data_IF_020464112781
#
_entry.id   IF_020464112781
#
_cell.length_a   1.000
_cell.length_b   1.000
_cell.length_c   1.000
_cell.angle_alpha   90.00
_cell.angle_beta   90.00
_cell.angle_gamma   90.00
#
_symmetry.space_group_name_H-M   'P 1'
#
loop_
_entity.id
_entity.type
_entity.pdbx_description
1 polymer ?
#
# COMPACT_ATOMS: atom_id res chain seq x y z
N UNK A 1 14.33 -33.70 -30.89
CA UNK A 1 14.26 -33.50 -29.70
C UNK A 1 14.74 -32.28 -29.27
N UNK A 2 14.09 -30.28 -29.95
CA UNK A 2 14.23 -29.68 -29.60
C UNK A 2 14.52 -29.31 -27.89
N UNK A 3 15.47 -29.35 -26.52
CA UNK A 3 15.88 -29.26 -25.39
C UNK A 3 15.09 -27.87 -25.05
N UNK A 4 13.86 -27.98 -24.23
CA UNK A 4 14.02 -26.36 -23.87
C UNK A 4 14.79 -25.82 -23.10
N UNK A 5 15.59 -25.16 -23.29
CA UNK A 5 16.38 -24.35 -21.82
C UNK A 5 15.69 -24.50 -20.78
N UNK A 6 16.58 -24.49 -19.63
CA UNK A 6 15.65 -24.12 -18.21
C UNK A 6 15.26 -22.87 -18.10
N UNK A 7 13.83 -22.40 -17.63
CA UNK A 7 13.79 -21.12 -17.53
C UNK A 7 14.25 -20.61 -16.11
N UNK A 8 14.70 -19.34 -16.08
CA UNK A 8 15.41 -19.29 -15.15
C UNK A 8 15.16 -19.14 -14.14
N UNK A 9 15.70 -19.27 -12.60
CA UNK A 9 14.74 -19.21 -11.30
C UNK A 9 14.56 -17.70 -11.14
N UNK A 10 13.57 -17.71 -10.55
CA UNK A 10 12.64 -16.59 -10.31
C UNK A 10 13.85 -15.87 -9.40
N UNK A 11 14.65 -15.96 -8.73
CA UNK A 11 15.81 -15.13 -7.62
C UNK A 11 16.65 -13.87 -8.49
N UNK A 12 16.92 -15.02 -10.17
CA UNK A 12 17.73 -14.01 -10.79
C UNK A 12 17.19 -12.44 -11.74
N UNK A 13 15.71 -13.20 -12.27
CA UNK A 13 14.77 -12.05 -12.59
C UNK A 13 14.30 -10.86 -11.40
N UNK A 14 14.47 -11.06 -10.16
CA UNK A 14 14.66 -10.14 -9.22
C UNK A 14 15.40 -9.39 -8.83
N UNK A 15 16.68 -9.95 -9.08
CA UNK A 15 18.16 -9.11 -9.43
C UNK A 15 17.91 -8.13 -10.36
N UNK A 16 17.63 -8.53 -11.56
CA UNK A 16 17.28 -7.46 -12.94
C UNK A 16 16.38 -6.35 -12.68
N UNK A 17 15.36 -6.90 -11.77
CA UNK A 17 14.06 -5.86 -11.44
C UNK A 17 14.60 -4.58 -10.37
N UNK A 18 15.14 -5.08 -9.73
CA UNK A 18 16.21 -3.53 -8.84
C UNK A 18 17.13 -3.17 -9.89
N UNK A 19 17.68 -3.25 -10.64
CA UNK A 19 18.91 -2.98 -11.97
C UNK A 19 18.13 -1.73 -12.34
N UNK A 20 16.89 -2.39 -12.88
CA UNK A 20 16.00 -1.39 -13.68
C UNK A 20 15.42 0.11 -13.10
N UNK A 21 15.02 -0.49 -11.34
CA UNK A 21 14.57 0.40 -10.25
C UNK A 21 15.69 1.53 -10.56
N UNK A 22 16.97 0.88 -10.17
CA UNK A 22 18.02 2.22 -10.10
C UNK A 22 18.39 2.95 -11.63
N UNK A 23 18.26 2.43 -12.67
CA UNK A 23 18.52 2.63 -14.01
C UNK A 23 17.13 3.97 -14.13
N UNK A 24 16.00 3.58 -13.85
CA UNK A 24 14.54 4.72 -13.76
C UNK A 24 14.67 5.60 -12.88
N UNK A 25 15.72 5.29 -11.61
CA UNK A 25 15.80 7.03 -11.07
C UNK A 25 17.05 7.46 -11.17
N UNK A 26 18.42 7.06 -11.69
CA UNK A 26 19.52 7.76 -12.54
C UNK A 26 19.07 8.63 -13.59
N UNK A 27 18.33 8.12 -14.60
CA UNK A 27 17.35 8.91 -15.49
C UNK A 27 16.76 9.83 -14.80
N UNK A 28 16.35 9.99 -13.77
CA UNK A 28 15.30 10.67 -13.70
C UNK A 28 15.80 12.34 -12.20
N UNK A 29 17.21 11.59 -12.11
CA UNK A 29 17.55 12.81 -11.18
C UNK A 29 18.72 13.66 -12.08
N UNK A 30 18.73 12.75 -13.50
CA UNK A 30 19.04 13.68 -14.62
C UNK A 30 18.39 14.51 -15.28
N UNK A 31 17.29 13.90 -15.48
CA UNK A 31 16.27 13.92 -16.20
C UNK A 31 15.56 15.58 -15.45
N UNK A 32 15.47 15.90 -14.21
CA UNK A 32 15.34 16.90 -13.75
C UNK A 32 15.96 18.14 -14.11
N UNK A 33 17.27 18.42 -14.28
CA UNK A 33 18.20 19.15 -15.02
C UNK A 33 17.72 19.59 -16.62
N UNK A 34 17.45 18.13 -17.04
CA UNK A 34 17.19 17.91 -18.50
C UNK A 34 15.60 19.09 -18.58
N UNK A 35 14.93 19.32 -17.32
CA UNK A 35 13.43 19.81 -17.66
C UNK A 35 13.74 21.06 -17.06
N UNK A 36 14.57 21.26 -16.33
CA UNK A 36 15.00 22.80 -15.91
C UNK A 36 16.54 22.53 -16.14
N UNK A 37 17.13 23.41 -17.10
CA UNK A 37 17.97 23.58 -17.57
C UNK A 37 19.02 24.54 -16.96
N UNK A 38 20.03 24.03 -16.32
CA UNK A 38 20.96 25.48 -16.17
C UNK A 38 21.31 26.51 -16.67
N UNK A 39 21.90 27.87 -16.63
CA UNK A 39 22.21 28.97 -17.42
C UNK A 39 23.70 27.62 -18.28
N UNK A 40 24.41 26.91 -17.72
CA UNK A 40 25.56 26.32 -18.20
C UNK A 40 25.36 25.23 -18.95
N UNK A 41 25.65 25.53 -20.41
CA UNK A 41 25.09 24.44 -21.39
C UNK A 41 26.21 23.20 -20.91
N UNK A 42 27.12 23.22 -20.38
CA UNK A 42 28.00 21.76 -20.29
C UNK A 42 27.12 20.88 -19.37
N UNK A 43 26.74 21.23 -18.46
CA UNK A 43 25.81 20.56 -17.11
C UNK A 43 24.83 19.86 -17.72
N UNK A 44 23.76 21.01 -18.59
CA UNK A 44 22.38 20.28 -19.43
C UNK A 44 23.25 19.12 -20.73
N UNK A 45 24.44 19.07 -20.81
CA UNK A 45 24.44 18.22 -22.03
C UNK A 45 25.04 17.09 -21.37
N UNK A 46 25.69 17.04 -20.83
CA UNK A 46 25.73 15.72 -19.34
C UNK A 46 24.41 15.14 -19.03
N UNK A 47 23.58 15.75 -18.07
CA UNK A 47 22.49 15.69 -17.72
C UNK A 47 21.55 14.90 -18.94
N UNK A 48 21.69 15.50 -20.03
CA UNK A 48 21.11 15.33 -21.10
C UNK A 48 21.31 13.45 -21.72
N UNK A 49 22.79 13.71 -21.42
CA UNK A 49 23.54 12.09 -22.48
C UNK A 49 23.22 11.29 -21.16
N UNK A 50 23.06 11.46 -19.86
CA UNK A 50 22.94 10.65 -18.79
C UNK A 50 21.91 10.03 -18.58
N UNK A 51 20.72 11.15 -18.95
CA UNK A 51 19.18 10.89 -18.69
C UNK A 51 18.72 9.57 -20.13
N UNK A 52 19.23 9.99 -21.26
CA UNK A 52 19.08 9.03 -22.12
C UNK A 52 19.97 7.58 -22.22
N UNK A 53 20.88 7.71 -21.69
CA UNK A 53 21.51 6.48 -21.53
C UNK A 53 20.93 5.52 -20.45
N UNK A 54 20.54 6.00 -19.48
CA UNK A 54 19.90 5.50 -18.20
C UNK A 54 18.65 5.02 -18.46
N UNK A 55 17.96 5.41 -19.62
CA UNK A 55 16.56 5.29 -19.91
C UNK A 55 16.57 4.40 -20.45
N UNK A 56 17.64 4.20 -22.08
CA UNK A 56 17.72 2.93 -22.36
C UNK A 56 18.40 1.42 -21.73
N UNK A 57 19.37 2.04 -21.14
CA UNK A 57 19.61 0.86 -19.79
C UNK A 57 18.01 0.28 -19.40
N UNK A 58 17.35 0.57 -18.54
CA UNK A 58 16.08 0.57 -18.10
C UNK A 58 15.43 -0.46 -19.00
N UNK A 59 15.19 0.03 -20.32
CA UNK A 59 14.11 0.01 -21.01
C UNK A 59 15.08 -1.73 -21.58
N UNK A 60 15.60 -1.34 -21.91
CA UNK A 60 16.48 -3.23 -22.38
C UNK A 60 16.51 -4.03 -21.22
N UNK A 61 16.48 -3.79 -20.43
CA UNK A 61 16.54 -4.68 -19.33
C UNK A 61 14.79 -5.06 -18.80
N UNK A 62 13.88 -4.30 -18.89
CA UNK A 62 12.49 -4.87 -19.31
C UNK A 62 12.29 -5.76 -20.33
N UNK A 63 12.87 -4.96 -21.57
CA UNK A 63 12.55 -6.31 -22.81
C UNK A 63 12.87 -7.48 -21.95
N UNK A 64 14.43 -7.39 -21.62
CA UNK A 64 14.73 -8.89 -21.39
C UNK A 64 14.26 -9.63 -20.21
N UNK A 65 13.51 -8.60 -19.36
CA UNK A 65 13.05 -9.49 -17.99
C UNK A 65 12.17 -10.15 -18.89
N UNK A 66 10.73 -9.72 -19.38
CA UNK A 66 9.63 -9.86 -19.95
C UNK A 66 9.86 -11.04 -20.99
N UNK A 67 10.97 -11.20 -21.78
CA UNK A 67 10.91 -11.99 -22.76
C UNK A 67 11.51 -13.00 -22.03
N UNK A 68 12.33 -13.27 -21.05
CA UNK A 68 12.80 -14.60 -20.44
C UNK A 68 11.69 -14.98 -19.72
N UNK A 69 11.09 -14.17 -19.38
CA UNK A 69 9.47 -14.37 -18.27
C UNK A 69 8.34 -14.90 -19.50
N UNK A 70 8.65 -14.92 -20.26
CA UNK A 70 7.33 -15.44 -21.18
C UNK A 70 6.45 -14.68 -21.99
N UNK A 71 6.07 -13.16 -20.85
CA UNK A 71 4.95 -12.50 -21.38
C UNK A 71 5.25 -11.52 -22.65
N UNK A 72 4.69 -12.54 -23.74
CA UNK A 72 4.68 -12.28 -24.82
C UNK A 72 3.89 -10.54 -25.40
N UNK A 73 2.82 -10.66 -24.81
CA UNK A 73 1.70 -9.60 -24.25
C UNK A 73 2.21 -8.47 -24.00
N UNK A 74 3.40 -8.46 -23.13
CA UNK A 74 3.56 -7.21 -22.32
C UNK A 74 5.01 -6.75 -23.21
N UNK A 75 5.41 -7.79 -23.61
CA UNK A 75 6.60 -7.89 -24.21
C UNK A 75 6.40 -7.04 -25.68
N UNK A 76 5.83 -7.76 -26.35
CA UNK A 76 5.12 -6.40 -27.64
C UNK A 76 4.69 -5.04 -27.17
N UNK A 77 3.79 -4.89 -26.08
CA UNK A 77 3.94 -3.72 -25.16
C UNK A 77 4.95 -2.99 -25.36
N UNK A 78 5.87 -3.37 -24.48
CA UNK A 78 6.85 -2.63 -24.12
C UNK A 78 7.82 -2.42 -24.91
N UNK A 79 8.09 -3.03 -26.36
CA UNK A 79 8.85 -3.01 -26.82
C UNK A 79 8.43 -1.96 -28.08
N UNK A 80 7.26 -1.52 -28.40
CA UNK A 80 6.43 -0.46 -29.29
C UNK A 80 6.58 0.62 -28.64
N UNK A 81 6.35 0.36 -27.05
CA UNK A 81 6.90 1.65 -26.37
C UNK A 81 8.72 2.31 -26.49
N UNK A 82 9.16 1.36 -26.19
CA UNK A 82 10.83 1.27 -26.50
C UNK A 82 11.16 1.66 -27.78
N UNK A 83 10.29 1.06 -28.78
CA UNK A 83 10.81 1.77 -30.39
C UNK A 83 10.31 3.25 -30.83
N UNK A 84 9.34 3.79 -29.94
CA UNK A 84 8.89 5.03 -29.83
C UNK A 84 9.71 6.06 -28.81
N UNK A 85 10.10 5.58 -27.74
CA UNK A 85 11.32 6.18 -26.76
C UNK A 85 12.01 6.17 -27.79
N UNK A 86 12.75 5.55 -28.30
CA UNK A 86 14.71 5.44 -29.34
C UNK A 86 14.31 6.75 -29.88
N UNK A 87 12.97 7.11 -31.01
CA UNK A 87 12.75 8.20 -31.79
C UNK A 87 12.70 9.65 -31.07
N UNK A 88 12.40 9.37 -29.31
CA UNK A 88 12.11 11.08 -28.75
C UNK A 88 12.49 10.35 -27.41
N UNK A 89 13.64 10.53 -26.88
CA UNK A 89 13.84 9.74 -25.35
C UNK A 89 13.66 10.70 -24.25
N UNK A 90 13.87 12.19 -24.43
CA UNK A 90 13.21 13.05 -24.05
C UNK A 90 12.13 14.26 -23.99
N UNK A 91 11.14 13.31 -24.63
CA UNK A 91 9.94 13.91 -24.88
C UNK A 91 9.29 13.69 -23.40
N UNK A 92 8.72 15.05 -23.10
CA UNK A 92 7.85 15.57 -21.90
C UNK A 92 6.70 15.82 -21.71
N UNK A 93 5.88 16.16 -20.77
CA UNK A 93 4.57 16.40 -20.92
C UNK A 93 4.27 17.51 -19.58
N UNK A 94 3.38 18.78 -19.43
CA UNK A 94 2.99 18.96 -17.73
C UNK A 94 2.16 17.91 -17.49
N UNK A 95 2.43 17.51 -15.65
CA UNK A 95 1.92 16.70 -14.91
C UNK A 95 0.90 17.75 -14.51
N UNK A 96 0.45 17.35 -12.77
CA UNK A 96 -0.63 18.01 -12.41
C UNK A 96 -0.22 19.40 -11.52
N UNK A 97 1.27 19.05 -11.62
CA UNK A 97 2.27 20.27 -10.69
C UNK A 97 3.62 20.66 -11.61
N UNK A 98 4.17 19.07 -12.15
CA UNK A 98 5.62 19.72 -12.91
C UNK A 98 5.61 19.31 -14.41
N UNK A 99 6.83 19.30 -14.77
CA UNK A 99 6.94 18.49 -16.30
C UNK A 99 7.70 17.38 -16.19
N UNK A 100 7.18 16.29 -16.36
CA UNK A 100 7.84 14.81 -16.73
C UNK A 100 8.25 14.25 -17.70
N UNK A 101 9.73 13.71 -17.73
CA UNK A 101 9.67 12.97 -19.22
C UNK A 101 8.68 11.38 -19.10
N UNK A 102 7.68 11.43 -20.02
CA UNK A 102 6.86 10.41 -20.65
C UNK A 102 7.26 9.12 -20.86
N UNK A 103 8.56 8.87 -21.37
CA UNK A 103 9.51 7.43 -21.10
C UNK A 103 10.34 7.20 -20.12
N UNK A 104 10.33 7.97 -18.94
CA UNK A 104 10.96 7.71 -17.78
C UNK A 104 9.51 7.15 -17.00
N UNK A 105 8.18 7.66 -17.00
CA UNK A 105 7.32 7.46 -16.57
C UNK A 105 6.60 6.13 -16.96
N UNK A 106 6.69 5.86 -18.46
CA UNK A 106 6.18 4.63 -18.83
C UNK A 106 6.83 3.46 -18.58
N UNK A 107 8.50 3.75 -18.29
CA UNK A 107 9.34 2.44 -18.09
C UNK A 107 9.27 2.38 -16.39
N UNK A 108 8.48 3.03 -15.44
CA UNK A 108 7.97 3.10 -14.23
C UNK A 108 6.51 2.23 -13.80
N UNK A 109 5.60 2.34 -14.84
CA UNK A 109 4.28 1.44 -14.85
C UNK A 109 5.06 0.15 -15.64
N UNK A 110 5.89 -0.64 -16.27
CA UNK A 110 6.63 -1.41 -16.70
C UNK A 110 7.43 -1.94 -15.65
N UNK A 111 8.12 -1.27 -14.35
CA UNK A 111 9.35 -1.85 -13.61
C UNK A 111 7.67 -2.26 -12.04
N UNK A 112 6.82 -1.64 -12.27
CA UNK A 112 5.33 -1.90 -11.20
C UNK A 112 4.90 -3.19 -11.52
N UNK A 113 4.93 -3.67 -13.03
CA UNK A 113 3.87 -5.16 -13.47
C UNK A 113 4.94 -5.58 -13.11
N UNK A 114 6.43 -5.31 -13.17
CA UNK A 114 7.60 -6.40 -12.98
C UNK A 114 8.05 -6.56 -11.50
N UNK A 115 7.58 -6.15 -10.69
CA UNK A 115 7.79 -5.69 -9.39
C UNK A 115 6.59 -7.02 -9.15
N UNK A 116 5.24 -6.61 -9.70
CA UNK A 116 4.44 -7.74 -8.99
C UNK A 116 4.64 -8.87 -9.33
N UNK A 117 5.17 -9.42 -10.56
CA UNK A 117 5.48 -10.30 -10.95
C UNK A 117 6.71 -11.09 -10.16
N UNK A 118 8.29 -10.46 -10.47
CA UNK A 118 9.04 -10.61 -10.65
C UNK A 118 9.95 -10.48 -8.96
N UNK A 119 9.61 -9.27 -8.46
CA UNK A 119 10.72 -9.25 -7.38
C UNK A 119 9.96 -10.40 -6.44
N UNK A 120 11.46 -11.23 -5.74
CA UNK A 120 10.71 -12.12 -4.49
C UNK A 120 11.02 -10.59 -3.89
N UNK A 121 10.11 -10.04 -3.09
CA UNK A 121 9.97 -8.95 -2.09
C UNK A 121 10.90 -8.98 -1.25
N UNK A 122 12.18 -8.26 -1.52
CA UNK A 122 13.21 -8.60 -0.36
C UNK A 122 12.68 -8.19 0.62
N UNK A 123 13.22 -8.96 1.70
CA UNK A 123 13.48 -8.64 3.43
C UNK A 123 13.70 -7.24 3.53
N UNK A 124 14.59 -6.61 3.34
CA UNK A 124 15.34 -5.16 3.41
C UNK A 124 14.22 -4.19 3.10
N UNK A 125 13.17 -4.52 1.86
CA UNK A 125 12.50 -3.38 1.31
C UNK A 125 11.05 -3.69 1.65
N UNK A 126 10.78 -4.92 2.12
CA UNK A 126 9.48 -4.91 3.39
C UNK A 126 9.47 -4.50 4.37
N UNK A 127 11.34 -4.55 5.32
CA UNK A 127 11.23 -3.93 6.32
C UNK A 127 11.39 -2.34 6.39
N UNK A 128 11.93 -2.05 4.96
CA UNK A 128 12.00 -0.38 4.98
C UNK A 128 10.53 0.21 4.41
N UNK A 129 10.04 -0.48 4.20
CA UNK A 129 8.38 -0.35 3.67
C UNK A 129 7.40 -0.53 4.61
N UNK A 130 8.07 -1.45 5.55
CA UNK A 130 7.13 -1.65 7.24
C UNK A 130 7.62 -0.45 8.22
N UNK A 131 8.89 0.11 8.09
CA UNK A 131 9.47 1.00 9.03
C UNK A 131 8.79 2.26 8.78
N UNK A 132 8.79 2.66 7.33
CA UNK A 132 7.74 3.79 6.71
C UNK A 132 6.36 3.74 7.40
N UNK A 133 5.67 2.54 7.57
CA UNK A 133 4.26 2.38 7.88
C UNK A 133 4.03 3.17 9.25
N UNK A 134 4.72 2.72 10.10
CA UNK A 134 4.56 3.30 11.42
C UNK A 134 4.68 4.89 11.88
N UNK A 135 5.43 5.42 11.14
CA UNK A 135 5.55 7.09 11.15
C UNK A 135 4.14 7.11 9.91
N UNK A 136 4.11 7.05 9.04
CA UNK A 136 2.67 7.22 8.36
C UNK A 136 1.57 7.27 9.50
N UNK A 137 1.32 6.11 10.59
CA UNK A 137 0.01 5.73 11.08
C UNK A 137 0.39 7.07 12.18
N UNK A 138 1.38 6.96 12.52
CA UNK A 138 1.49 8.53 13.49
C UNK A 138 1.04 9.61 13.44
N UNK A 139 1.30 10.12 11.65
CA UNK A 139 0.79 11.40 11.27
C UNK A 139 -0.25 11.37 11.33
N UNK A 140 -1.06 10.29 11.68
CA UNK A 140 -3.16 10.40 11.04
C UNK A 140 -3.28 10.99 12.30
N UNK A 141 -2.77 11.05 13.64
CA UNK A 141 -3.05 11.55 14.63
C UNK A 141 -4.20 12.79 14.79
N UNK A 142 -3.83 13.45 13.73
CA UNK A 142 -4.04 15.01 13.70
C UNK A 142 -5.47 15.29 12.85
N UNK A 143 -4.97 14.23 11.27
CA UNK A 143 -5.90 13.57 10.38
C UNK A 143 -7.38 13.47 10.84
N UNK A 144 -7.47 12.12 11.49
CA UNK A 144 -8.69 11.20 12.15
C UNK A 144 -9.56 12.19 12.69
N UNK A 145 -9.09 13.37 13.82
CA UNK A 145 -9.58 14.08 14.70
C UNK A 145 -9.99 15.75 13.70
N UNK A 146 -9.71 15.63 12.50
CA UNK A 146 -9.55 16.91 11.72
C UNK A 146 -11.22 17.53 11.84
N UNK A 147 -11.59 18.27 12.29
CA UNK A 147 -13.11 19.06 11.86
C UNK A 147 -13.38 19.57 10.52
N UNK A 148 -11.59 20.15 9.53
CA UNK A 148 -11.90 20.16 8.17
C UNK A 148 -12.38 19.27 7.16
N UNK A 149 -11.86 17.93 7.75
CA UNK A 149 -12.19 17.18 7.19
C UNK A 149 -13.78 15.77 7.28
N UNK A 150 -13.89 16.01 8.63
CA UNK A 150 -14.45 15.13 8.92
C UNK A 150 -15.48 15.78 9.80
N UNK A 151 -17.11 15.86 9.82
CA UNK A 151 -18.28 16.28 9.89
C UNK A 151 -18.23 15.77 11.88
N UNK A 152 -17.90 14.60 12.28
CA UNK A 152 -17.86 13.98 13.32
C UNK A 152 -16.30 13.63 13.93
N UNK A 153 -15.96 13.70 15.15
CA UNK A 153 -15.36 12.80 15.79
C UNK A 153 -15.54 11.78 15.55
N UNK A 154 -14.09 10.49 15.78
CA UNK A 154 -14.09 8.84 15.37
C UNK A 154 -15.03 8.77 17.12
N UNK A 155 -16.07 8.12 17.05
CA UNK A 155 -17.17 7.59 18.08
C UNK A 155 -16.40 5.93 18.48
N UNK A 156 -16.32 5.53 17.51
CA UNK A 156 -15.75 4.14 17.38
C UNK A 156 -14.49 3.35 16.49
N UNK A 157 -13.85 2.06 16.44
CA UNK A 157 -13.35 1.67 15.87
C UNK A 157 -13.86 1.68 14.13
N UNK A 158 -14.49 1.75 13.72
CA UNK A 158 -14.91 1.32 12.32
C UNK A 158 -14.97 3.07 11.56
N UNK A 159 -14.93 3.98 12.42
CA UNK A 159 -14.63 5.47 11.93
C UNK A 159 -13.28 5.50 12.08
N UNK A 160 -12.38 5.15 13.15
CA UNK A 160 -11.39 5.47 12.78
C UNK A 160 -10.46 4.54 11.31
N UNK A 161 -10.64 3.08 11.17
CA UNK A 161 -10.49 2.27 10.47
C UNK A 161 -10.75 3.08 9.07
N UNK A 162 -12.16 3.33 8.64
CA UNK A 162 -12.38 3.96 7.36
C UNK A 162 -11.58 4.98 7.02
N UNK A 163 -11.28 6.30 8.05
CA UNK A 163 -10.48 7.48 7.69
C UNK A 163 -9.25 7.34 7.65
N UNK A 164 -8.90 6.17 7.94
CA UNK A 164 -6.88 5.93 8.19
C UNK A 164 -6.77 4.91 6.45
N UNK A 165 -8.02 3.75 6.54
CA UNK A 165 -7.58 3.47 5.01
C UNK A 165 -8.12 3.74 3.84
N UNK A 166 -8.75 4.83 3.91
CA UNK A 166 -9.01 6.28 2.80
C UNK A 166 -7.25 6.89 2.70
N UNK A 167 -6.36 7.16 3.56
CA UNK A 167 -5.24 7.87 3.37
C UNK A 167 -4.15 6.34 3.04
N UNK A 168 -4.14 5.32 3.13
CA UNK A 168 -3.49 4.11 3.01
C UNK A 168 -3.95 3.74 1.89
N UNK A 169 -5.03 3.72 1.24
CA UNK A 169 -5.49 3.63 -0.32
C UNK A 169 -4.89 4.69 -1.15
N UNK A 170 -4.33 5.50 -0.95
CA UNK A 170 -3.86 6.19 -1.57
C UNK A 170 -2.15 6.01 -1.63
N UNK A 171 -1.54 5.44 -0.84
CA UNK A 171 -0.38 4.95 -0.95
C UNK A 171 -0.25 3.50 -0.98
N UNK A 172 -0.83 2.82 -1.36
CA UNK A 172 -0.96 1.33 -1.00
C UNK A 172 -1.66 0.74 -1.94
N UNK A 173 -1.66 0.51 -3.53
CA UNK A 173 -2.68 0.04 -4.21
C UNK A 173 -2.95 -1.72 -4.00
N UNK A 174 -2.59 -1.91 -3.11
CA UNK A 174 -3.24 -3.70 -2.86
C UNK A 174 -3.62 -3.50 -1.77
N UNK A 175 -4.10 -2.90 -1.09
CA UNK A 175 -4.91 -2.54 0.20
C UNK A 175 -5.99 -3.40 0.07
N UNK A 176 -6.11 -4.22 1.12
CA UNK A 176 -7.28 -5.10 1.30
C UNK A 176 -8.08 -4.70 2.49
N UNK A 177 -9.49 -4.32 2.36
CA UNK A 177 -10.67 -4.64 3.30
C UNK A 177 -10.67 -5.45 3.81
N UNK A 178 -10.82 -5.41 5.36
CA UNK A 178 -11.72 -7.15 6.11
C UNK A 178 -11.66 -8.36 5.29
N UNK A 179 -10.01 -8.68 4.83
CA UNK A 179 -9.92 -10.05 4.18
C UNK A 179 -10.26 -11.49 5.01
N UNK A 180 -11.36 -11.60 4.67
CA UNK A 180 -10.89 -13.76 5.36
C UNK A 180 -10.27 -14.39 5.44
N UNK A 181 -9.54 -14.68 6.68
CA UNK A 181 -8.26 -15.71 6.90
C UNK A 181 -9.23 -17.01 7.36
N UNK A 182 -9.38 -17.72 5.98
CA UNK A 182 -9.82 -19.18 6.71
C UNK A 182 -8.77 -19.72 7.46
N UNK A 183 -9.23 -20.00 8.35
CA UNK A 183 -9.33 -21.07 9.83
C UNK A 183 -9.70 -22.12 9.82
N UNK A 184 -9.23 -23.24 10.56
CA UNK A 184 -10.04 -24.65 10.52
C UNK A 184 -11.17 -24.41 11.25
N UNK A 185 -11.30 -23.65 12.83
CA UNK A 185 -12.30 -23.78 13.51
C UNK A 185 -12.90 -22.37 13.94
N UNK A 186 -12.47 -20.76 13.59
CA UNK A 186 -12.66 -19.58 13.99
C UNK A 186 -12.07 -18.72 12.88
N UNK A 187 -12.43 -18.14 11.64
CA UNK A 187 -12.24 -17.42 11.29
C UNK A 187 -11.63 -15.63 11.62
N UNK A 188 -10.65 -15.40 11.17
CA UNK A 188 -9.96 -14.00 11.58
C UNK A 188 -9.91 -13.33 10.43
N UNK A 189 -10.25 -12.25 10.81
CA UNK A 189 -10.66 -11.03 9.51
C UNK A 189 -10.10 -10.09 10.40
N UNK A 190 -8.67 -9.10 10.08
CA UNK A 190 -8.10 -8.50 9.98
C UNK A 190 -8.63 -7.05 9.53
N UNK A 191 -8.61 -5.90 10.24
CA UNK A 191 -9.28 -4.76 9.39
C UNK A 191 -8.24 -4.27 8.15
N UNK A 192 -7.45 -4.52 7.81
CA UNK A 192 -6.97 -4.30 6.94
C UNK A 192 -5.39 -5.44 6.34
N UNK A 193 -5.05 -5.10 5.44
CA UNK A 193 -4.39 -6.04 4.84
C UNK A 193 -3.40 -5.61 4.02
N UNK A 194 -2.06 -5.06 3.68
CA UNK A 194 -1.31 -4.39 2.89
C UNK A 194 -0.32 -5.98 2.43
N UNK A 195 -0.55 -6.48 1.43
CA UNK A 195 0.02 -7.86 0.91
C UNK A 195 1.46 -7.60 0.47
N UNK A 196 2.06 -6.71 -0.03
CA UNK A 196 3.01 -5.79 -0.50
C UNK A 196 4.34 -5.52 0.26
N UNK A 197 3.56 -5.47 1.65
CA UNK A 197 4.50 -5.12 2.73
C UNK A 197 4.67 -6.29 3.99
N UNK A 198 3.67 -7.70 3.50
CA UNK A 198 3.43 -8.03 4.61
C UNK A 198 2.46 -8.08 6.00
N UNK A 199 1.89 -7.05 6.25
CA UNK A 199 1.58 -6.47 6.83
C UNK A 199 0.26 -6.07 7.26
N UNK A 200 -0.43 -6.77 8.68
CA UNK A 200 -1.64 -6.38 8.81
C UNK A 200 -1.86 -5.68 9.84
N UNK A 201 -2.94 -4.94 9.65
CA UNK A 201 -3.15 -3.81 10.34
C UNK A 201 -4.66 -3.71 11.31
N UNK A 202 -4.70 -3.26 12.46
CA UNK A 202 -6.03 -3.59 12.95
C UNK A 202 -6.04 -2.75 14.16
N UNK A 203 -7.39 -2.10 13.67
CA UNK A 203 -7.70 -0.66 14.83
C UNK A 203 -8.95 -0.79 15.88
N UNK A 204 -8.42 -0.50 17.21
CA UNK A 204 -8.94 -0.30 18.31
C UNK A 204 -9.12 1.16 19.02
N UNK A 205 -10.18 1.18 19.80
CA UNK A 205 -10.81 2.55 20.14
C UNK A 205 -11.41 2.76 21.65
N UNK A 206 -10.02 3.26 22.50
CA UNK A 206 -10.82 3.18 23.88
C UNK A 206 -11.17 4.60 24.66
N UNK A 207 -12.47 4.69 24.54
CA UNK A 207 -12.83 5.91 25.82
C UNK A 207 -12.52 6.10 27.15
N UNK A 208 -11.71 4.37 27.90
CA UNK A 208 -12.46 4.54 29.16
C UNK A 208 -10.99 3.82 29.47
N UNK A 209 -10.55 3.74 31.26
CA UNK A 209 -9.91 2.88 31.34
C UNK A 209 -10.20 1.74 31.27
N UNK A 210 -11.65 0.93 31.49
CA UNK A 210 -12.33 -0.03 31.57
C UNK A 210 -11.70 -0.22 29.94
N UNK A 211 -12.25 0.26 29.00
CA UNK A 211 -11.83 -0.25 27.76
C UNK A 211 -10.63 -0.50 27.50
N UNK A 212 -9.43 -0.10 28.09
CA UNK A 212 -8.33 -0.56 28.18
C UNK A 212 -7.41 -1.94 28.09
N UNK A 213 -8.34 -2.39 29.31
CA UNK A 213 -8.29 -4.01 29.89
C UNK A 213 -9.14 -5.12 28.73
N UNK A 214 -10.38 -4.79 28.23
CA UNK A 214 -11.25 -5.21 27.39
C UNK A 214 -10.39 -5.18 26.05
N UNK A 215 -9.79 -4.08 25.36
CA UNK A 215 -9.03 -4.11 24.16
C UNK A 215 -7.90 -4.94 23.84
N UNK A 216 -7.05 -4.69 25.24
CA UNK A 216 -5.88 -5.42 25.59
C UNK A 216 -6.05 -6.88 25.74
N UNK A 217 -7.17 -7.63 26.18
CA UNK A 217 -7.59 -8.65 25.76
C UNK A 217 -7.76 -9.60 24.40
N UNK A 218 -8.40 -8.70 23.54
CA UNK A 218 -9.07 -8.72 22.49
C UNK A 218 -7.21 -8.75 21.43
N UNK A 219 -6.39 -7.72 21.77
CA UNK A 219 -5.17 -7.47 21.21
C UNK A 219 -4.53 -9.03 21.06
N UNK A 220 -4.56 -9.49 22.58
CA UNK A 220 -3.82 -11.43 22.98
C UNK A 220 -4.29 -12.19 22.21
N UNK A 221 -5.78 -12.15 22.34
CA UNK A 221 -6.39 -13.18 20.95
C UNK A 221 -6.38 -12.59 19.33
N UNK A 222 -6.08 -11.80 18.86
CA UNK A 222 -5.89 -11.54 17.66
C UNK A 222 -4.49 -11.75 17.25
N UNK A 223 -3.60 -11.63 18.65
CA UNK A 223 -2.10 -12.20 18.06
C UNK A 223 -2.12 -13.50 18.07
N UNK A 224 -2.54 -14.56 18.68
CA UNK A 224 -2.95 -15.84 18.78
C UNK A 224 -3.87 -16.41 17.49
N UNK A 225 -4.28 -15.51 16.90
CA UNK A 225 -5.56 -15.24 15.91
C UNK A 225 -4.23 -15.40 14.47
N UNK A 226 -3.54 -14.64 14.15
CA UNK A 226 -2.37 -14.07 13.26
C UNK A 226 -1.70 -15.22 13.17
N UNK A 227 -0.91 -15.75 13.88
CA UNK A 227 0.23 -16.40 14.23
C UNK A 227 0.52 -17.21 12.70
N UNK A 228 -0.39 -17.85 12.16
CA UNK A 228 -0.32 -18.93 10.83
C UNK A 228 -0.34 -17.87 9.44
N UNK A 229 -0.24 -16.71 9.71
CA UNK A 229 -0.40 -15.79 8.49
C UNK A 229 1.23 -15.45 7.72
N UNK A 230 0.67 -15.66 6.72
CA UNK A 230 2.32 -14.96 5.45
C UNK A 230 2.87 -13.70 5.86
N UNK A 231 1.34 -12.70 6.88
CA UNK A 231 2.37 -11.64 7.18
C UNK A 231 3.24 -11.87 8.49
N UNK A 232 4.17 -11.02 8.04
CA UNK A 232 5.22 -10.84 9.13
C UNK A 232 5.20 -9.32 9.98
N UNK A 233 4.58 -8.68 10.23
CA UNK A 233 4.43 -7.44 10.92
C UNK A 233 2.51 -7.36 11.36
N UNK A 234 2.37 -7.66 12.36
CA UNK A 234 1.38 -7.24 12.92
C UNK A 234 0.79 -5.53 13.33
N UNK A 235 0.46 -4.45 12.98
CA UNK A 235 0.34 -2.96 13.37
C UNK A 235 -1.39 -2.65 13.96
N UNK A 236 -1.19 -3.12 15.54
CA UNK A 236 -2.30 -2.56 16.74
C UNK A 236 -2.27 -0.98 16.49
N UNK A 237 -3.54 -0.49 16.06
CA UNK A 237 -3.85 1.17 15.90
C UNK A 237 -4.43 1.21 17.25
N UNK A 238 -4.32 2.11 17.86
CA UNK A 238 -5.26 2.17 19.52
C UNK A 238 -5.44 3.73 19.20
N UNK A 239 -6.71 4.32 19.03
CA UNK A 239 -7.12 5.28 19.05
C UNK A 239 -7.82 5.60 20.97
N UNK A 240 -6.95 6.24 21.20
CA UNK A 240 -7.58 6.97 22.91
C UNK A 240 -8.32 8.32 23.07
N UNK A 241 -9.45 8.85 23.28
CA UNK A 241 -9.85 9.57 23.57
C UNK A 241 -9.36 10.53 24.52
N UNK A 242 -8.56 9.82 25.52
CA UNK A 242 -7.55 10.46 26.43
C UNK A 242 -6.64 9.39 26.76
N UNK A 243 -5.32 9.86 26.72
CA UNK A 243 -4.48 9.08 27.66
C UNK A 243 -4.83 8.38 28.36
N UNK A 244 -5.07 7.33 28.70
CA UNK A 244 -5.24 6.14 29.85
C UNK A 244 -3.83 5.18 30.28
N UNK A 245 -3.35 4.90 29.15
CA UNK A 245 -2.22 3.86 29.52
C UNK A 245 -1.02 4.71 28.51
N UNK A 246 0.52 4.78 28.56
CA UNK A 246 1.29 5.02 28.22
C UNK A 246 1.67 3.86 27.07
N UNK A 247 2.76 4.11 25.76
CA UNK A 247 2.33 3.24 25.10
C UNK A 247 3.49 2.04 25.37
N UNK A 248 4.78 2.48 25.93
CA UNK A 248 5.52 0.95 27.07
C UNK A 248 4.65 0.29 27.95
N UNK A 249 3.68 0.78 28.56
CA UNK A 249 2.63 -0.51 29.13
C UNK A 249 2.14 -1.20 28.23
N UNK A 250 1.15 -0.88 26.99
CA UNK A 250 0.91 -2.03 25.93
C UNK A 250 1.99 -2.35 25.52
N UNK A 251 3.09 -2.02 24.89
CA UNK A 251 4.10 -2.98 24.41
C UNK A 251 4.49 -3.91 25.58
N UNK A 252 5.03 -3.93 26.93
CA UNK A 252 5.43 -4.69 28.07
C UNK A 252 3.99 -5.87 28.13
N UNK A 253 2.99 -5.63 27.54
CA UNK A 253 1.80 -6.39 28.09
C UNK A 253 1.68 -7.57 26.90
N UNK A 254 2.13 -6.69 25.16
CA UNK A 254 2.05 -7.04 24.40
C UNK A 254 3.48 -8.10 24.32
N UNK A 255 4.36 -7.71 24.45
CA UNK A 255 6.01 -8.83 24.88
C UNK A 255 5.79 -9.88 25.78
N UNK A 256 5.08 -9.67 27.25
CA UNK A 256 4.86 -10.98 27.69
C UNK A 256 4.20 -12.27 27.12
N UNK A 257 3.13 -11.95 26.11
CA UNK A 257 2.67 -12.82 25.50
C UNK A 257 3.85 -13.43 24.38
N UNK A 258 4.89 -13.27 24.27
CA UNK A 258 5.53 -14.00 23.34
C UNK A 258 5.60 -14.39 21.72
N UNK A 259 4.95 -13.13 20.85
CA UNK A 259 4.01 -12.99 19.52
C UNK A 259 5.90 -14.06 19.00
N UNK A 260 5.08 -14.77 17.98
CA UNK A 260 6.06 -15.68 17.31
C UNK A 260 6.44 -14.66 16.03
N UNK A 261 6.11 -13.85 15.78
CA UNK A 261 6.08 -12.28 14.73
C UNK A 261 6.30 -11.13 15.01
N UNK A 262 6.22 -10.15 14.04
CA UNK A 262 6.22 -8.80 14.70
C UNK A 262 5.58 -8.06 14.88
N UNK A 263 5.27 -7.72 16.31
CA UNK A 263 4.05 -6.85 16.57
C UNK A 263 4.19 -5.93 16.65
N UNK A 264 4.13 -4.60 16.45
CA UNK A 264 4.02 -3.01 16.39
C UNK A 264 2.36 -2.53 16.97
N UNK A 265 2.90 -1.61 18.10
CA UNK A 265 1.96 -0.46 18.65
C UNK A 265 1.37 0.94 18.31
N UNK A 266 0.89 1.10 17.67
CA UNK A 266 0.78 2.73 17.07
C UNK A 266 -0.40 3.19 18.13
N UNK A 267 0.30 4.24 19.26
CA UNK A 267 -1.20 4.87 19.69
C UNK A 267 -1.35 5.97 19.20
N UNK A 268 -2.41 6.23 18.48
CA UNK A 268 -3.06 7.61 18.65
C UNK A 268 -3.94 8.56 19.53
N UNK A 269 -3.18 9.45 19.74
CA UNK A 269 -3.75 10.40 20.80
C UNK A 269 -5.17 11.21 20.29
N UNK A 270 -6.70 10.88 20.74
CA UNK A 270 -7.71 11.50 20.12
C UNK A 270 -8.01 12.28 20.71
N UNK A 271 -9.66 13.07 20.68
CA UNK A 271 -10.13 13.64 21.26
C UNK A 271 -11.60 13.28 21.68
N UNK A 272 -12.07 13.36 22.87
CA UNK A 272 -13.23 12.81 23.51
C UNK A 272 -14.39 13.76 22.33
N UNK A 273 -15.32 12.60 22.03
CA UNK A 273 -16.33 13.03 20.98
C UNK A 273 -17.42 13.66 21.96
N UNK A 274 -18.34 14.80 21.22
CA UNK A 274 -19.70 14.89 22.16
C UNK A 274 -21.18 14.16 21.42
N UNK A 275 -21.88 14.27 22.37
CA UNK A 275 -23.35 14.34 21.90
C UNK A 275 -23.67 14.09 20.17
N UNK A 276 -23.40 15.45 20.23
CA UNK A 276 -23.62 15.54 18.23
C UNK A 276 -22.70 14.86 17.53
N UNK A 277 -21.47 14.67 17.92
CA UNK A 277 -20.54 13.45 16.89
C UNK A 277 -21.13 11.83 16.84
N UNK A 278 -21.79 11.47 17.99
CA UNK A 278 -22.49 9.98 18.39
C UNK A 278 -23.77 9.82 17.60
N UNK A 279 -24.66 11.16 17.01
CA UNK A 279 -25.54 10.99 16.56
C UNK A 279 -25.09 11.20 15.27
N UNK A 280 -24.29 11.68 14.66
CA UNK A 280 -23.96 12.15 13.38
C UNK A 280 -23.41 10.69 12.82
N UNK A 281 -22.34 9.80 13.75
CA UNK A 281 -21.27 8.32 13.32
C UNK A 281 -22.71 7.63 13.00
N UNK A 282 -23.49 7.53 14.62
CA UNK A 282 -24.85 6.74 14.16
C UNK A 282 -25.78 6.59 12.83
N UNK A 283 -25.93 7.95 12.37
CA UNK A 283 -26.96 8.21 11.00
C UNK A 283 -25.90 7.60 10.06
N UNK A 284 -24.55 8.18 9.76
CA UNK A 284 -24.01 7.68 9.01
C UNK A 284 -23.61 5.99 8.58
N UNK A 285 -23.34 4.89 9.80
CA UNK A 285 -23.52 4.20 10.18
C UNK A 285 -24.96 3.10 9.08
N UNK A 286 -25.97 3.65 10.07
CA UNK A 286 -27.38 3.70 9.24
C UNK A 286 -27.12 3.91 7.90
N UNK A 287 -26.58 4.53 7.53
CA UNK A 287 -27.46 5.23 6.32
C UNK A 287 -26.85 4.11 5.10
N UNK A 288 -25.44 3.88 5.25
CA UNK A 288 -24.52 2.81 4.99
C UNK A 288 -25.38 1.48 4.65
N UNK A 289 -25.31 0.88 5.88
CA UNK A 289 -26.17 -0.52 6.12
C UNK A 289 -26.99 -0.27 4.93
N UNK A 290 -28.22 0.55 5.25
CA UNK A 290 -29.15 0.66 4.30
C UNK A 290 -29.10 0.31 2.83
N UNK A 291 -27.89 1.18 2.17
CA UNK A 291 -27.63 1.22 0.97
C UNK A 291 -27.14 -0.21 0.61
N UNK A 292 -26.03 -1.07 1.47
CA UNK A 292 -25.97 -2.30 1.20
C UNK A 292 -27.03 -2.81 0.63
N UNK A 293 -28.00 -3.14 1.82
CA UNK A 293 -29.09 -3.93 2.19
C UNK A 293 -29.98 -3.63 0.58
N UNK A 294 -29.82 -2.71 -0.01
CA UNK A 294 -30.96 -2.37 -1.14
C UNK A 294 -30.37 -2.73 -2.32
N UNK A 295 -28.83 -2.66 -2.25
CA UNK A 295 -27.76 -3.09 -3.65
C UNK A 295 -28.11 -4.49 -3.62
N UNK A 296 -27.76 -5.47 -2.19
CA UNK A 296 -28.37 -6.91 -2.29
C UNK A 296 -29.41 -7.17 -2.72
N UNK A 297 -30.52 -6.49 -2.20
CA UNK A 297 -31.99 -6.98 -2.71
C UNK A 297 -32.18 -6.54 -4.15
N UNK A 298 -31.35 -5.51 -4.85
CA UNK A 298 -31.70 -5.11 -6.39
C UNK A 298 -30.52 -6.14 -6.72
N UNK A 299 -29.39 -6.88 -6.81
CA UNK A 299 -28.74 -7.74 -7.14
C UNK A 299 -29.42 -9.44 -7.23
N UNK A 300 -30.40 -9.33 -6.16
CA UNK A 300 -30.95 -10.66 -6.14
C UNK A 300 -32.20 -10.10 -6.77
N UNK A 301 -32.94 -9.33 -7.17
CA UNK A 301 -33.67 -9.41 -7.55
C UNK A 301 -33.32 -9.46 -9.48
N UNK A 302 -32.42 -8.92 -9.72
CA UNK A 302 -32.14 -9.12 -11.21
C UNK A 302 -31.30 -10.42 -11.56
N UNK A 303 -30.78 -11.26 -10.70
CA UNK A 303 -30.62 -12.55 -10.59
C UNK A 303 -31.72 -13.57 -10.87
N UNK A 304 -33.39 -13.16 -10.63
CA UNK A 304 -34.82 -14.22 -10.50
C UNK A 304 -34.85 -13.53 -11.85
N UNK A 305 -34.56 -12.28 -12.55
CA UNK A 305 -35.33 -12.45 -13.62
C UNK A 305 -34.38 -12.53 -15.02
N UNK A 306 -33.11 -12.69 -14.98
CA UNK A 306 -32.23 -13.48 -15.82
C UNK A 306 -32.52 -15.14 -15.65
N UNK A 307 -32.81 -15.65 -14.88
CA UNK A 307 -33.34 -17.42 -14.74
C UNK A 307 -34.44 -17.50 -15.22
N UNK A 308 -35.29 -16.71 -15.74
CA UNK A 308 -37.00 -17.24 -16.08
C UNK A 308 -36.81 -16.60 -17.90
N UNK A 309 -35.58 -16.19 -18.27
CA UNK A 309 -35.71 -16.03 -19.93
C UNK A 309 -34.80 -16.95 -20.33
#
# INVERSE_FOLDING_TARGET
>A
MMTASPSPAPVQLGQIVEKIYEYIRQADRSGEGVLWPAENDEEYRIDKELTIDNLIRAWRCILTVLEIGGHRFLFQEAKRDYDECRKSPLAHKMGFEEPYLIWVGKAREYLGYLHAIYAPVDSKTISHQQASLIPLLRRCENYVVSRKLFAWRPCDETDIHTRIEELLGCYYFDLQPKPRIPKPVKGFEPDTVLPSIKSLIEYKFVNSTSDCKRVLDEILADIGGYQSTSNRLCVFVIYETDRFIREEEWRSAIEASKPAYLVEIVLLKGVRFDSGDEQRSTQHRETIRQRFVTRQAAKSRKRKTVAKG
#
